data_IF_341397031605
#
_entry.id   IF_341397031605
#
_cell.length_a   1.000
_cell.length_b   1.000
_cell.length_c   1.000
_cell.angle_alpha   90.00
_cell.angle_beta   90.00
_cell.angle_gamma   90.00
#
_symmetry.space_group_name_H-M   'P 1'
#
loop_
_entity.id
_entity.type
_entity.pdbx_description
1 polymer ?
#
# COMPACT_ATOMS: atom_id res chain seq x y z
N UNK A 1 15.79 7.78 -5.84
CA UNK A 1 15.53 8.51 -4.61
C UNK A 1 16.51 8.46 -3.63
N UNK A 2 17.10 9.12 -2.67
CA UNK A 2 17.60 8.97 -1.82
C UNK A 2 17.48 9.44 -0.55
N UNK A 3 18.03 8.74 0.39
CA UNK A 3 17.74 8.50 1.90
C UNK A 3 18.76 9.53 2.28
N UNK A 4 18.24 10.54 3.07
CA UNK A 4 18.90 11.25 3.93
C UNK A 4 18.95 11.08 5.39
N UNK A 5 20.26 10.86 5.94
CA UNK A 5 20.83 10.45 7.32
C UNK A 5 20.59 11.73 8.17
N UNK A 6 21.20 11.54 9.22
CA UNK A 6 21.23 12.46 10.42
C UNK A 6 22.65 12.70 10.89
N UNK A 7 22.87 13.94 11.44
CA UNK A 7 24.45 13.72 12.37
C UNK A 7 24.23 13.24 13.87
N UNK A 8 24.83 12.39 14.75
CA UNK A 8 24.39 11.36 15.70
C UNK A 8 24.28 12.24 16.47
N UNK A 9 23.59 13.14 16.88
CA UNK A 9 23.59 14.03 18.03
C UNK A 9 22.70 13.60 18.74
N UNK A 10 21.55 12.51 18.99
CA UNK A 10 21.10 12.17 19.76
C UNK A 10 20.52 10.46 19.68
N UNK A 11 20.18 9.87 20.88
CA UNK A 11 20.18 8.45 20.14
C UNK A 11 19.50 8.26 19.18
N UNK A 12 18.11 8.84 19.06
CA UNK A 12 16.81 9.06 18.14
C UNK A 12 17.92 9.47 16.59
N UNK A 13 18.22 10.65 16.87
CA UNK A 13 18.93 10.90 15.25
C UNK A 13 19.90 10.31 14.33
N UNK A 14 20.46 9.16 15.26
CA UNK A 14 21.71 8.75 14.82
C UNK A 14 21.25 7.05 14.20
N UNK A 15 20.09 6.84 14.24
CA UNK A 15 19.47 6.20 13.02
C UNK A 15 18.48 6.38 12.06
N UNK A 16 18.20 7.76 12.71
CA UNK A 16 16.74 8.04 12.30
C UNK A 16 17.28 8.30 10.21
N UNK A 17 16.08 8.06 9.41
CA UNK A 17 16.56 8.37 8.22
C UNK A 17 15.13 9.13 7.60
N UNK A 18 15.03 9.85 6.74
CA UNK A 18 14.06 10.87 6.14
C UNK A 18 14.48 10.24 4.26
N UNK A 19 13.16 10.02 3.71
CA UNK A 19 13.25 10.61 2.11
C UNK A 19 13.61 11.74 1.40
N UNK A 20 14.76 11.44 0.64
CA UNK A 20 15.23 12.92 -0.18
C UNK A 20 14.38 13.74 -1.00
N UNK A 21 13.20 12.89 -1.82
CA UNK A 21 12.14 13.66 -2.35
C UNK A 21 12.66 13.87 -3.65
N UNK A 22 13.69 13.02 -4.32
CA UNK A 22 13.91 13.42 -5.43
C UNK A 22 12.83 13.19 -6.67
N UNK A 23 12.92 14.27 -7.39
CA UNK A 23 11.91 14.14 -8.31
C UNK A 23 10.66 14.73 -8.03
N UNK A 24 10.33 15.21 -7.10
CA UNK A 24 8.92 15.51 -6.27
C UNK A 24 8.40 16.98 -5.90
N UNK A 25 7.99 17.69 -6.42
CA UNK A 25 7.95 18.95 -6.32
C UNK A 25 7.34 18.89 -4.75
N UNK A 26 8.25 19.75 -4.08
CA UNK A 26 7.58 19.55 -2.00
C UNK A 26 6.86 20.83 -1.96
N UNK A 27 6.86 21.79 -2.86
CA UNK A 27 6.15 22.84 -2.68
C UNK A 27 5.04 22.66 -2.87
N UNK A 28 4.65 21.72 -4.55
CA UNK A 28 3.65 21.55 -5.12
C UNK A 28 2.17 21.42 -3.83
N UNK A 29 0.95 22.64 -4.05
CA UNK A 29 0.16 22.35 -3.49
C UNK A 29 -0.83 21.18 -4.06
N UNK A 30 -1.64 19.98 -3.47
CA UNK A 30 -2.43 18.90 -3.95
C UNK A 30 -3.60 20.14 -4.59
N UNK A 31 -4.00 19.41 -5.63
CA UNK A 31 -5.17 19.95 -6.77
C UNK A 31 -6.46 19.84 -5.66
N UNK A 32 -7.02 21.60 -5.72
CA UNK A 32 -8.11 21.60 -5.15
C UNK A 32 -9.39 20.32 -5.08
N UNK A 33 -9.66 20.78 -6.28
CA UNK A 33 -10.71 19.43 -7.14
C UNK A 33 -10.71 18.18 -6.76
N UNK A 34 -9.34 17.65 -6.48
CA UNK A 34 -9.03 16.12 -6.28
C UNK A 34 -8.71 16.01 -4.77
N UNK A 35 -8.95 16.85 -4.08
CA UNK A 35 -9.33 16.48 -2.65
C UNK A 35 -10.02 16.29 -1.70
N UNK A 36 -10.17 15.76 -0.75
CA UNK A 36 -11.41 15.44 0.57
C UNK A 36 -11.19 15.70 1.83
N UNK A 37 -11.90 16.35 2.16
CA UNK A 37 -11.76 16.14 4.08
C UNK A 37 -11.30 14.41 4.33
N UNK A 38 -10.17 13.97 5.25
CA UNK A 38 -10.28 12.69 5.36
C UNK A 38 -10.50 12.82 6.39
N UNK A 39 -12.00 12.36 7.14
CA UNK A 39 -12.55 11.94 8.22
C UNK A 39 -11.70 10.56 9.34
N UNK A 40 -11.60 11.17 10.17
CA UNK A 40 -10.61 10.12 11.03
C UNK A 40 -11.56 8.87 12.46
N UNK A 41 -11.45 7.44 11.71
CA UNK A 41 -12.24 6.69 13.05
C UNK A 41 -11.66 6.27 14.23
N UNK A 42 -10.18 6.59 14.11
CA UNK A 42 -9.05 6.75 15.37
C UNK A 42 -9.69 4.98 15.53
N UNK A 43 -9.99 4.31 15.03
CA UNK A 43 -9.77 2.65 14.79
C UNK A 43 -11.20 2.46 15.21
N UNK A 44 -12.08 2.95 15.18
CA UNK A 44 -13.42 2.58 15.17
C UNK A 44 -14.69 2.43 14.06
N UNK A 45 -15.57 1.29 14.31
CA UNK A 45 -16.14 0.43 13.38
C UNK A 45 -17.43 1.81 13.62
N UNK A 46 -18.32 1.34 12.10
CA UNK A 46 -19.98 2.16 12.71
C UNK A 46 -20.50 2.28 13.84
N UNK A 47 -20.16 0.92 14.52
CA UNK A 47 -20.73 1.08 15.95
C UNK A 47 -20.39 1.60 17.00
N UNK A 48 -18.97 2.93 16.53
CA UNK A 48 -18.29 3.53 17.61
C UNK A 48 -17.41 2.62 18.59
N UNK A 49 -16.96 1.20 17.97
CA UNK A 49 -16.32 0.21 19.20
C UNK A 49 -14.93 0.22 18.13
N UNK A 50 -14.20 -0.08 19.07
CA UNK A 50 -12.38 -0.15 18.48
C UNK A 50 -12.11 -1.68 18.24
N UNK A 51 -12.44 -1.70 16.64
CA UNK A 51 -12.11 -2.67 16.10
C UNK A 51 -10.36 -3.03 16.12
N UNK A 52 -10.04 -1.73 15.63
CA UNK A 52 -8.42 -1.51 15.47
C UNK A 52 -7.63 -0.57 16.15
N UNK A 53 -7.11 -1.13 17.46
CA UNK A 53 -6.39 -0.85 18.91
C UNK A 53 -5.01 0.15 18.34
N UNK A 54 -4.87 1.05 19.09
CA UNK A 54 -3.23 2.13 18.89
C UNK A 54 -3.20 2.59 17.61
N UNK A 55 -5.01 2.68 17.06
CA UNK A 55 -5.06 4.41 16.27
C UNK A 55 -5.78 5.38 16.29
N UNK A 56 -5.29 6.56 16.03
CA UNK A 56 -5.14 8.34 16.47
C UNK A 56 -4.56 9.02 16.43
N UNK A 57 -5.29 10.30 16.85
CA UNK A 57 -4.20 11.60 16.55
C UNK A 57 -3.69 11.56 14.79
N UNK A 58 -2.45 12.04 15.15
CA UNK A 58 -1.46 12.10 14.03
C UNK A 58 -1.98 13.34 13.20
N UNK A 59 -1.13 13.92 12.31
CA UNK A 59 -1.60 15.27 11.78
C UNK A 59 -2.82 15.24 10.78
N UNK A 60 -3.17 16.96 10.47
CA UNK A 60 -4.56 16.82 9.89
C UNK A 60 -4.25 16.30 7.98
N UNK A 61 -4.80 15.80 7.28
CA UNK A 61 -4.49 15.43 6.09
C UNK A 61 -5.47 15.57 5.15
N UNK A 62 -5.45 15.75 3.95
CA UNK A 62 -6.57 16.04 2.88
C UNK A 62 -6.39 14.57 2.11
N UNK A 63 -7.37 14.02 1.53
CA UNK A 63 -7.51 12.49 1.01
C UNK A 63 -7.34 13.41 -0.60
N UNK A 64 -6.55 12.70 -1.64
CA UNK A 64 -6.04 12.79 -2.56
C UNK A 64 -7.24 11.44 -3.44
N UNK A 65 -7.94 11.74 -4.13
CA UNK A 65 -8.92 11.25 -5.17
C UNK A 65 -7.82 10.52 -6.10
N UNK A 66 -7.52 9.13 -5.99
CA UNK A 66 -6.99 8.80 -6.59
C UNK A 66 -7.63 7.88 -7.92
N UNK A 67 -7.26 7.79 -9.30
CA UNK A 67 -8.00 7.14 -10.70
C UNK A 67 -7.38 5.97 -10.19
N UNK A 68 -7.99 4.78 -9.76
CA UNK A 68 -7.77 3.48 -9.71
C UNK A 68 -8.39 2.86 -10.60
N UNK A 69 -9.55 2.87 -11.15
CA UNK A 69 -10.65 2.42 -12.61
C UNK A 69 -9.85 2.84 -13.74
N UNK A 70 -9.01 3.96 -14.20
CA UNK A 70 -8.35 4.08 -15.37
C UNK A 70 -9.08 3.69 -16.18
N UNK A 71 -10.59 4.25 -16.45
CA UNK A 71 -11.89 4.12 -17.42
C UNK A 71 -11.63 5.36 -18.06
N UNK A 72 -11.08 5.99 -18.45
CA UNK A 72 -10.84 7.40 -19.26
C UNK A 72 -9.70 6.78 -20.46
N UNK A 73 -10.14 6.36 -21.63
CA UNK A 73 -9.51 5.89 -22.78
C UNK A 73 -8.91 7.04 -23.44
N UNK A 74 -7.64 7.31 -23.32
CA UNK A 74 -6.85 7.89 -24.44
C UNK A 74 -5.51 8.73 -23.39
N UNK A 75 -4.69 9.52 -23.73
CA UNK A 75 -3.44 9.78 -24.01
C UNK A 75 -3.53 11.34 -22.62
N UNK A 76 -2.83 11.20 -21.62
CA UNK A 76 -2.63 12.00 -21.09
C UNK A 76 -0.79 12.72 -20.73
N UNK A 77 -0.97 13.82 -20.26
CA UNK A 77 0.67 14.29 -20.37
C UNK A 77 1.02 14.16 -18.62
N UNK A 78 1.92 13.90 -18.31
CA UNK A 78 2.40 14.12 -16.33
C UNK A 78 2.60 15.72 -16.19
N UNK A 79 1.87 16.10 -15.25
CA UNK A 79 2.10 17.60 -15.15
C UNK A 79 3.49 17.29 -14.17
N UNK A 80 3.11 16.35 -12.95
CA UNK A 80 4.19 16.92 -11.67
C UNK A 80 3.86 15.74 -11.09
N UNK A 81 4.80 15.17 -9.81
CA UNK A 81 4.82 14.42 -9.02
C UNK A 81 5.20 14.77 -7.56
N UNK A 82 4.09 14.00 -6.95
CA UNK A 82 3.63 14.52 -5.62
C UNK A 82 3.72 13.61 -4.59
N UNK A 83 3.85 13.84 -3.29
CA UNK A 83 3.71 13.21 -2.44
C UNK A 83 2.30 12.92 -1.68
N UNK A 84 2.28 12.02 -1.73
CA UNK A 84 0.79 11.43 -0.58
C UNK A 84 1.30 11.41 1.12
N UNK A 85 -0.07 11.95 2.30
CA UNK A 85 0.55 11.51 3.52
C UNK A 85 -0.07 10.24 3.42
N UNK A 86 -1.21 9.80 2.46
CA UNK A 86 -2.28 8.84 2.46
C UNK A 86 -1.45 7.39 2.44
N UNK A 87 -0.52 7.82 1.75
CA UNK A 87 0.28 6.09 0.97
C UNK A 87 1.79 6.14 1.22
N UNK A 88 2.40 5.20 0.96
CA UNK A 88 3.43 4.83 0.32
C UNK A 88 4.13 5.30 -0.73
N UNK A 89 3.33 5.09 -1.49
CA UNK A 89 3.53 5.69 -3.19
C UNK A 89 3.84 6.66 -3.20
N UNK A 90 4.42 7.41 -4.32
CA UNK A 90 4.05 8.61 -4.85
C UNK A 90 3.19 8.57 -5.86
N UNK A 91 2.73 10.14 -5.95
CA UNK A 91 1.70 10.33 -7.16
C UNK A 91 1.86 11.21 -8.13
N UNK A 92 1.32 10.90 -9.18
CA UNK A 92 1.52 11.48 -10.59
C UNK A 92 -0.26 12.55 -10.45
N UNK A 93 0.05 13.15 -10.98
CA UNK A 93 -0.86 14.47 -11.23
C UNK A 93 -0.87 14.36 -13.22
N UNK A 94 -1.45 14.16 -13.69
CA UNK A 94 -1.85 13.82 -15.12
C UNK A 94 -2.85 15.24 -15.61
N UNK A 95 -2.78 14.68 -16.73
CA UNK A 95 -4.00 15.97 -17.62
C UNK A 95 -4.36 15.18 -19.34
N UNK A 96 -5.20 14.75 -19.42
CA UNK A 96 -5.92 14.37 -20.43
C UNK A 96 -5.98 15.45 -21.69
N UNK A 97 -6.06 15.22 -22.64
CA UNK A 97 -5.97 16.80 -23.58
C UNK A 97 -7.28 17.46 -23.76
N UNK A 98 -8.33 16.59 -23.39
CA UNK A 98 -9.62 18.06 -23.05
C UNK A 98 -9.72 18.76 -21.66
N UNK A 99 -8.07 18.55 -20.77
CA UNK A 99 -8.16 19.77 -19.86
C UNK A 99 -8.30 18.97 -17.96
N UNK A 100 -8.99 17.75 -18.28
CA UNK A 100 -9.25 17.10 -17.42
C UNK A 100 -8.46 16.35 -16.72
N UNK A 101 -7.86 16.31 -15.53
CA UNK A 101 -7.13 16.23 -14.11
C UNK A 101 -7.55 15.05 -13.27
N UNK A 102 -6.18 14.21 -13.43
CA UNK A 102 -6.51 13.24 -12.26
C UNK A 102 -5.10 12.76 -11.71
N UNK A 103 -5.47 11.72 -10.70
CA UNK A 103 -4.32 11.55 -9.74
C UNK A 103 -3.91 9.84 -10.16
N UNK A 104 -3.09 9.57 -10.11
CA UNK A 104 -2.51 8.34 -10.51
C UNK A 104 -1.45 8.02 -9.25
N UNK A 105 -1.06 6.94 -9.38
CA UNK A 105 -0.17 6.16 -8.61
C UNK A 105 1.31 6.15 -9.88
N UNK A 106 2.10 6.78 -9.29
CA UNK A 106 3.31 7.12 -9.52
C UNK A 106 4.06 5.83 -9.92
N UNK A 107 4.70 5.53 -10.95
CA UNK A 107 5.47 4.44 -11.61
C UNK A 107 6.50 4.38 -11.15
N UNK A 108 8.04 3.46 -11.22
CA UNK A 108 9.05 4.18 -11.31
C UNK A 108 9.85 4.60 -12.30
N UNK A 109 10.45 5.48 -12.82
CA UNK A 109 11.02 6.18 -13.58
C UNK A 109 10.25 7.18 -14.31
N UNK A 110 8.65 7.75 -13.81
CA UNK A 110 7.90 8.40 -14.23
C UNK A 110 8.26 9.96 -14.38
N UNK A 111 7.98 10.97 -15.10
CA UNK A 111 9.07 12.08 -14.88
C UNK A 111 7.51 13.10 -15.33
N UNK A 112 7.96 14.71 -15.07
CA UNK A 112 6.70 15.90 -15.68
C UNK A 112 7.61 15.41 -16.99
N UNK A 113 6.11 15.52 -18.12
CA UNK A 113 6.06 15.83 -19.21
C UNK A 113 5.89 14.64 -20.27
N UNK A 114 6.47 13.44 -19.06
CA UNK A 114 5.98 12.26 -20.01
C UNK A 114 4.75 11.57 -20.36
N UNK A 115 4.21 11.33 -21.72
CA UNK A 115 2.90 11.52 -21.80
C UNK A 115 2.48 9.78 -21.71
N UNK A 116 1.30 9.54 -21.02
CA UNK A 116 1.14 8.13 -20.94
C UNK A 116 -0.12 7.84 -21.59
N UNK A 117 -0.68 6.44 -21.72
CA UNK A 117 -1.98 6.16 -22.12
C UNK A 117 -2.69 5.41 -21.43
N UNK A 118 -4.15 5.08 -21.74
CA UNK A 118 -4.97 4.09 -21.38
C UNK A 118 -6.27 4.10 -22.65
N UNK A 119 -5.79 2.19 -22.57
CA UNK A 119 -6.99 1.35 -23.26
C UNK A 119 -5.83 0.49 -23.72
N UNK A 120 -6.78 -0.69 -24.41
CA UNK A 120 -6.25 -1.91 -25.04
C UNK A 120 -5.21 -1.28 -26.34
N UNK A 121 -5.12 -0.84 -26.93
CA UNK A 121 -4.18 -0.24 -28.04
C UNK A 121 -2.66 0.44 -27.20
N UNK A 122 -2.70 1.14 -26.46
CA UNK A 122 -1.67 1.33 -25.26
C UNK A 122 -0.54 0.64 -25.51
N UNK A 123 0.50 1.34 -25.66
CA UNK A 123 2.01 0.82 -25.48
C UNK A 123 1.80 0.33 -24.46
N UNK A 124 2.97 -0.99 -24.39
CA UNK A 124 4.01 -1.55 -23.03
C UNK A 124 4.95 -0.61 -22.22
N UNK A 125 4.96 0.78 -22.03
CA UNK A 125 5.25 1.83 -21.48
C UNK A 125 5.16 1.81 -19.99
N UNK A 126 6.03 1.93 -19.20
CA UNK A 126 5.56 2.19 -17.74
C UNK A 126 4.84 3.32 -17.21
N UNK A 127 3.47 2.77 -16.59
CA UNK A 127 2.46 4.27 -16.13
C UNK A 127 1.41 3.96 -17.47
N UNK A 128 1.51 3.41 -18.76
CA UNK A 128 0.17 2.29 -19.27
C UNK A 128 -0.60 1.87 -18.61
N UNK A 129 -1.65 1.86 -19.08
CA UNK A 129 -3.45 1.00 -18.49
C UNK A 129 -3.73 0.40 -19.49
N UNK A 130 -3.67 -1.25 -19.20
CA UNK A 130 -4.40 -2.12 -20.19
C UNK A 130 -4.98 -2.94 -19.76
N UNK A 131 -6.09 -3.28 -20.01
CA UNK A 131 -6.81 -5.19 -20.21
C UNK A 131 -5.37 -5.73 -20.16
N UNK A 132 -5.45 -6.83 -19.01
CA UNK A 132 -4.24 -7.83 -18.99
C UNK A 132 -4.13 -9.05 -20.21
N UNK A 133 -5.35 -8.95 -21.12
CA UNK A 133 -5.48 -9.88 -22.28
C UNK A 133 -4.27 -9.46 -23.10
N UNK A 134 -3.91 -7.91 -23.36
CA UNK A 134 -3.61 -7.19 -24.57
C UNK A 134 -2.01 -6.92 -23.91
N UNK A 135 -1.46 -7.48 -22.05
CA UNK A 135 -0.46 -7.14 -21.63
C UNK A 135 0.96 -8.61 -21.99
N UNK A 136 2.09 -8.59 -23.00
CA UNK A 136 2.61 -10.10 -22.84
C UNK A 136 2.94 -10.60 -21.63
N UNK A 137 3.10 -11.51 -21.79
CA UNK A 137 3.06 -12.70 -20.62
C UNK A 137 4.86 -12.46 -20.00
N UNK A 138 5.68 -12.26 -19.04
CA UNK A 138 6.32 -12.17 -18.65
C UNK A 138 6.35 -10.50 -18.06
N UNK A 139 5.66 -9.62 -18.16
CA UNK A 139 5.93 -8.55 -18.18
C UNK A 139 5.90 -7.94 -16.50
N UNK A 140 6.02 -7.07 -15.97
CA UNK A 140 5.78 -6.52 -14.69
C UNK A 140 5.13 -5.47 -14.51
N UNK A 141 4.12 -5.67 -13.70
CA UNK A 141 2.74 -5.06 -13.88
C UNK A 141 2.13 -4.76 -12.47
N UNK A 142 1.46 -3.73 -12.07
CA UNK A 142 1.23 -3.12 -11.08
C UNK A 142 -0.67 -2.51 -10.76
N UNK A 143 -1.17 -2.25 -9.81
CA UNK A 143 -2.22 -1.50 -9.91
C UNK A 143 -3.57 -2.52 -10.29
N UNK A 144 -3.74 -3.51 -9.94
CA UNK A 144 -3.97 -4.69 -10.67
C UNK A 144 -5.04 -5.10 -10.14
N UNK A 145 -6.69 -5.04 -10.96
CA UNK A 145 -7.79 -5.24 -10.46
C UNK A 145 -7.93 -6.67 -10.64
N UNK A 146 -9.34 -7.06 -9.25
CA UNK A 146 -9.56 -8.08 -9.22
C UNK A 146 -11.13 -8.17 -10.12
N UNK A 147 -11.83 -7.46 -10.19
CA UNK A 147 -12.95 -7.79 -10.80
C UNK A 147 -13.39 -6.55 -11.60
N UNK A 148 -13.53 -6.89 -13.41
CA UNK A 148 -13.20 -5.12 -14.42
C UNK A 148 -14.10 -4.80 -13.52
N UNK A 149 -13.85 -3.17 -13.76
CA UNK A 149 -14.56 -1.72 -13.59
C UNK A 149 -14.78 -1.48 -12.27
N UNK A 150 -14.13 -2.54 -11.03
CA UNK A 150 -14.20 -2.16 -9.91
C UNK A 150 -12.75 -1.11 -9.34
N UNK A 151 -11.81 -0.91 -10.29
CA UNK A 151 -10.73 -0.46 -9.94
C UNK A 151 -9.77 -1.50 -9.35
N UNK A 152 -8.44 -0.59 -9.65
CA UNK A 152 -7.47 -1.56 -8.86
C UNK A 152 -7.59 -1.89 -7.45
N UNK A 153 -7.10 -3.08 -6.87
CA UNK A 153 -7.22 -3.16 -5.52
C UNK A 153 -5.51 -4.35 -4.96
N UNK A 154 -4.74 -4.48 -6.15
CA UNK A 154 -3.50 -5.12 -5.70
C UNK A 154 -1.86 -4.24 -6.17
N UNK A 155 -0.88 -4.70 -5.36
CA UNK A 155 -0.18 -4.36 -5.74
C UNK A 155 -0.04 -2.55 -6.05
N UNK A 156 -0.31 -1.97 -5.13
CA UNK A 156 -0.43 -0.44 -5.07
C UNK A 156 0.34 0.05 -4.07
N UNK A 157 1.24 -0.47 -2.67
CA UNK A 157 2.06 0.09 -2.32
C UNK A 157 3.70 0.63 -2.92
N UNK A 158 4.40 1.34 -2.09
CA UNK A 158 5.51 1.86 -2.72
C UNK A 158 6.44 0.45 -3.17
N UNK A 159 7.37 0.67 -4.48
CA UNK A 159 8.36 -0.38 -4.29
C UNK A 159 7.73 -2.02 -4.70
N UNK A 160 6.30 -2.16 -4.88
CA UNK A 160 6.13 -3.33 -5.05
C UNK A 160 5.59 -3.62 -6.94
N UNK A 161 5.75 -4.82 -7.35
CA UNK A 161 5.41 -5.11 -8.48
C UNK A 161 5.03 -6.77 -8.44
N UNK A 162 3.86 -7.15 -9.51
CA UNK A 162 3.16 -8.38 -9.83
C UNK A 162 3.79 -8.70 -11.12
N UNK A 163 4.13 -9.73 -11.33
CA UNK A 163 4.59 -10.65 -13.02
C UNK A 163 3.59 -11.45 -13.44
N UNK A 164 3.03 -11.25 -14.93
CA UNK A 164 1.90 -11.55 -15.21
C UNK A 164 2.88 -13.13 -15.78
N UNK A 165 2.52 -14.40 -15.31
CA UNK A 165 3.04 -15.55 -15.69
C UNK A 165 2.46 -16.25 -17.00
N UNK A 166 1.10 -16.07 -16.88
CA UNK A 166 0.49 -16.91 -18.20
C UNK A 166 -1.29 -16.49 -18.32
N UNK A 167 -1.51 -17.14 -19.37
CA UNK A 167 -2.48 -16.77 -19.87
C UNK A 167 -3.48 -17.65 -20.75
N UNK A 168 -4.04 -18.30 -19.97
CA UNK A 168 -5.54 -19.40 -20.63
C UNK A 168 -6.91 -19.07 -20.61
N UNK A 169 -7.26 -19.28 -21.09
CA UNK A 169 -9.13 -19.42 -21.50
C UNK A 169 -9.78 -18.18 -20.80
N UNK A 170 -9.49 -16.99 -21.20
CA UNK A 170 -9.90 -15.66 -20.24
C UNK A 170 -9.40 -15.34 -18.63
N UNK A 171 -8.57 -15.98 -18.52
CA UNK A 171 -7.96 -15.65 -17.11
C UNK A 171 -6.52 -15.39 -17.38
N UNK A 172 -5.97 -14.98 -15.95
CA UNK A 172 -4.43 -14.48 -16.33
C UNK A 172 -4.00 -15.04 -14.62
N UNK A 173 -2.69 -15.99 -15.11
CA UNK A 173 -1.81 -16.52 -13.71
C UNK A 173 -0.98 -15.13 -13.28
N UNK A 174 -1.01 -14.63 -11.91
CA UNK A 174 -0.07 -13.16 -11.65
C UNK A 174 0.94 -14.07 -10.34
N UNK A 175 1.91 -13.67 -10.39
CA UNK A 175 2.69 -13.54 -9.32
C UNK A 175 2.72 -12.01 -8.39
N UNK A 176 2.04 -12.34 -7.15
CA UNK A 176 1.98 -11.41 -6.24
C UNK A 176 3.50 -10.83 -5.43
N UNK A 177 3.52 -9.77 -5.10
CA UNK A 177 5.12 -9.08 -4.32
C UNK A 177 4.68 -10.61 -3.00
N UNK A 178 3.86 -11.32 -2.46
CA UNK A 178 4.28 -12.38 -1.47
C UNK A 178 4.64 -13.57 -2.25
N UNK A 179 4.85 -13.46 -2.93
CA UNK A 179 5.03 -14.86 -3.70
C UNK A 179 3.54 -15.68 -4.16
N UNK A 180 2.50 -15.57 -3.85
CA UNK A 180 1.40 -16.05 -4.44
C UNK A 180 1.25 -15.88 -5.65
N UNK A 181 0.67 -17.14 -6.53
CA UNK A 181 0.53 -17.22 -7.94
C UNK A 181 -1.31 -16.82 -7.12
N UNK A 182 -1.87 -16.27 -8.24
CA UNK A 182 -3.50 -16.11 -8.56
C UNK A 182 -4.13 -16.09 -9.95
N UNK A 183 -5.27 -16.47 -10.03
CA UNK A 183 -5.74 -15.97 -11.00
C UNK A 183 -6.34 -15.09 -10.89
N UNK A 184 -6.72 -14.37 -12.54
CA UNK A 184 -7.64 -12.86 -12.12
C UNK A 184 -8.00 -13.18 -13.83
N UNK A 185 -9.15 -12.04 -13.95
CA UNK A 185 -9.57 -12.17 -15.59
C UNK A 185 -8.99 -11.43 -16.08
N UNK A 186 -8.73 -11.58 -17.62
CA UNK A 186 -7.97 -11.10 -18.69
C UNK A 186 -8.70 -10.21 -18.82
N UNK A 187 -9.72 -9.49 -18.63
CA UNK A 187 -10.46 -8.16 -19.09
C UNK A 187 -9.93 -6.88 -17.65
N UNK A 188 -9.29 -8.05 -16.64
CA UNK A 188 -9.11 -6.72 -15.52
C UNK A 188 -7.90 -5.88 -16.37
N UNK A 189 -8.22 -4.66 -15.71
CA UNK A 189 -7.14 -3.57 -16.10
C UNK A 189 -5.62 -3.96 -15.16
N UNK A 190 -4.61 -3.72 -15.56
CA UNK A 190 -3.69 -3.69 -14.77
C UNK A 190 -2.52 -2.04 -15.33
N UNK A 191 -1.65 -1.39 -15.21
CA UNK A 191 -0.43 -0.70 -14.86
C UNK A 191 0.65 -1.18 -14.86
N UNK A 192 0.95 -0.98 -16.13
CA UNK A 192 2.91 -1.37 -16.23
C UNK A 192 3.45 -0.85 -15.59
N UNK A 193 4.77 -1.33 -15.55
CA UNK A 193 6.30 -1.09 -14.75
C UNK A 193 5.84 -1.55 -13.14
N UNK A 194 6.67 -0.68 -12.13
CA UNK A 194 6.82 -1.28 -10.55
C UNK A 194 6.57 0.24 -10.10
N UNK A 195 5.51 0.03 -9.26
CA UNK A 195 5.40 1.11 -8.11
C UNK A 195 6.49 2.24 -6.91
N UNK A 196 6.87 3.24 -7.95
CA UNK A 196 7.95 3.77 -7.48
C UNK A 196 7.94 3.73 -5.97
N UNK A 197 9.22 4.95 -5.35
CA UNK A 197 9.54 5.04 -4.01
C UNK A 197 9.86 3.76 -3.52
N UNK A 198 11.13 2.90 -4.21
CA UNK A 198 11.47 1.33 -3.86
C UNK A 198 11.93 1.67 -2.12
N UNK A 199 12.66 2.72 -1.98
CA UNK A 199 13.87 2.95 -0.88
C UNK A 199 12.62 2.84 0.20
N UNK A 200 11.43 3.06 0.19
CA UNK A 200 10.46 3.65 1.29
C UNK A 200 10.75 2.99 2.78
N UNK A 201 10.72 1.51 2.68
CA UNK A 201 10.83 0.27 3.36
C UNK A 201 11.95 0.54 3.91
N UNK A 202 13.27 1.53 3.81
CA UNK A 202 14.30 1.43 4.25
C UNK A 202 15.11 2.71 5.15
N UNK A 203 13.09 3.01 5.10
CA UNK A 203 13.42 4.82 6.23
C UNK A 203 13.38 4.09 7.28
N UNK A 204 13.80 4.61 8.20
CA UNK A 204 13.84 4.51 10.11
C UNK A 204 13.13 5.52 10.20
N UNK A 205 12.17 5.74 11.60
CA UNK A 205 11.68 5.99 11.71
C UNK A 205 12.05 6.98 13.03
N UNK A 206 13.02 6.47 13.92
CA UNK A 206 13.96 6.47 14.79
C UNK A 206 13.62 7.59 16.14
N UNK A 207 11.94 7.71 16.30
CA UNK A 207 11.43 8.49 17.27
C UNK A 207 10.15 8.15 17.73
N UNK A 208 9.61 7.83 18.53
CA UNK A 208 8.25 7.59 18.70
C UNK A 208 7.15 8.58 18.65
N UNK A 209 7.74 10.09 18.63
CA UNK A 209 6.88 11.07 17.94
C UNK A 209 6.40 11.05 16.32
N UNK A 210 7.52 10.41 15.87
CA UNK A 210 7.31 10.67 14.61
C UNK A 210 6.09 9.59 14.55
N UNK A 211 5.90 8.46 15.07
CA UNK A 211 4.80 7.26 14.80
C UNK A 211 3.48 8.00 15.36
N UNK A 212 3.53 8.61 16.22
CA UNK A 212 2.22 9.40 16.94
C UNK A 212 2.28 10.80 15.86
N UNK A 213 2.59 11.16 15.11
CA UNK A 213 1.89 12.34 14.02
C UNK A 213 2.06 11.38 13.05
N UNK A 214 2.35 9.64 12.65
CA UNK A 214 1.37 8.89 11.82
C UNK A 214 0.13 8.58 12.17
N UNK A 215 -0.28 8.93 13.63
CA UNK A 215 -1.25 8.24 13.96
C UNK A 215 -1.35 7.56 14.49
N UNK A 216 -0.59 6.70 14.86
CA UNK A 216 0.27 5.42 15.13
C UNK A 216 -0.04 5.58 17.34
N UNK A 217 -0.53 5.06 18.10
CA UNK A 217 -0.51 5.12 19.44
C UNK A 217 0.32 4.44 20.31
N UNK A 218 0.68 4.86 21.18
CA UNK A 218 1.86 3.87 21.74
C UNK A 218 0.80 2.37 22.00
N UNK A 219 1.56 1.31 21.93
CA UNK A 219 0.91 0.01 22.42
C UNK A 219 1.95 -0.63 23.94
N UNK A 220 0.96 -0.88 24.52
CA UNK A 220 1.31 -1.35 25.93
C UNK A 220 1.40 -3.14 25.90
N UNK A 221 2.24 -3.83 25.95
CA UNK A 221 2.46 -5.36 26.15
C UNK A 221 1.83 -5.52 27.18
N UNK A 222 1.29 -7.70 26.94
CA UNK A 222 0.32 -8.01 27.89
C UNK A 222 1.04 -8.23 29.24
N UNK A 223 2.10 -8.71 28.88
CA UNK A 223 2.87 -8.63 30.64
C UNK A 223 2.68 -7.70 31.62
N UNK A 224 2.70 -6.52 31.05
CA UNK A 224 2.95 -5.53 32.14
C UNK A 224 1.01 -4.96 32.34
N UNK A 225 0.24 -5.70 32.33
CA UNK A 225 -1.25 -5.22 32.56
C UNK A 225 -1.66 -6.53 33.60
N UNK A 226 -3.00 -6.17 34.14
CA UNK A 226 -3.05 -7.27 35.20
C UNK A 226 -3.81 -8.32 34.77
N UNK A 227 -4.06 -9.72 35.33
CA UNK A 227 -4.17 -11.05 34.65
C UNK A 227 -5.87 -10.78 34.63
N UNK A 228 -6.43 -10.05 34.79
CA UNK A 228 -7.62 -9.57 33.74
C UNK A 228 -7.85 -9.13 33.01
N UNK A 229 -6.77 -8.38 32.17
CA UNK A 229 -6.75 -7.56 31.24
C UNK A 229 -6.19 -8.30 30.00
N UNK A 230 -5.51 -9.43 30.32
CA UNK A 230 -4.56 -10.06 29.58
C UNK A 230 -3.51 -11.35 30.18
N UNK A 231 -3.94 -12.20 29.26
CA UNK A 231 -3.86 -13.72 29.24
C UNK A 231 -1.80 -13.93 29.88
N UNK A 232 -1.20 -12.77 29.77
CA UNK A 232 0.32 -12.87 30.12
C UNK A 232 0.07 -11.88 31.18
N UNK A 233 -0.90 -11.10 31.80
CA UNK A 233 -1.02 -10.15 32.92
C UNK A 233 -0.65 -10.75 34.30
N UNK A 234 -0.14 -10.52 35.22
CA UNK A 234 0.00 -10.67 36.44
C UNK A 234 1.53 -10.55 36.93
N UNK A 235 1.75 -11.02 37.87
CA UNK A 235 3.06 -11.48 38.65
C UNK A 235 4.14 -9.98 38.88
N UNK A 236 4.96 -10.42 39.61
CA UNK A 236 5.88 -9.72 40.44
C UNK A 236 7.48 -8.39 39.44
N UNK A 237 7.54 -7.67 39.31
CA UNK A 237 8.70 -6.65 38.57
C UNK A 237 8.70 -7.25 37.23
N UNK A 238 9.73 -8.11 36.50
CA UNK A 238 9.70 -8.36 35.30
C UNK A 238 9.18 -9.60 34.94
N UNK A 239 7.68 -9.93 35.17
CA UNK A 239 7.52 -11.31 34.84
C UNK A 239 7.06 -11.81 33.69
N UNK A 240 7.40 -13.59 33.17
CA UNK A 240 7.84 -14.29 31.92
C UNK A 240 5.90 -13.68 31.16
N UNK A 241 5.98 -14.47 30.20
CA UNK A 241 4.88 -14.88 29.71
C UNK A 241 3.86 -16.41 30.13
N UNK A 242 4.60 -16.70 31.20
CA UNK A 242 3.70 -17.58 31.54
C UNK A 242 3.20 -19.10 31.03
N UNK A 243 3.50 -19.16 29.79
CA UNK A 243 2.69 -19.68 28.85
C UNK A 243 3.62 -20.45 27.78
N UNK A 244 3.08 -21.72 27.24
CA UNK A 244 3.97 -22.44 26.39
C UNK A 244 4.25 -21.46 25.15
N UNK A 245 3.54 -20.47 24.43
CA UNK A 245 3.79 -19.41 23.83
C UNK A 245 2.81 -18.15 24.21
N UNK A 246 3.47 -17.19 23.25
CA UNK A 246 2.36 -15.82 23.30
C UNK A 246 1.25 -16.06 22.82
N UNK A 247 0.13 -15.58 23.67
CA UNK A 247 -1.17 -15.42 23.07
C UNK A 247 -1.92 -14.03 22.69
N UNK A 248 -2.88 -13.74 22.27
CA UNK A 248 -3.29 -12.94 22.17
C UNK A 248 -4.45 -12.54 23.66
N UNK A 249 -4.92 -10.69 23.58
CA UNK A 249 -5.72 -10.89 24.55
C UNK A 249 -7.21 -11.43 24.66
N UNK A 250 -7.43 -11.94 23.56
CA UNK A 250 -8.61 -13.25 23.85
C UNK A 250 -8.24 -14.99 23.48
N UNK A 251 -6.93 -15.08 24.21
CA UNK A 251 -6.24 -16.03 24.40
C UNK A 251 -5.93 -17.35 23.09
N UNK A 252 -5.92 -16.75 21.97
CA UNK A 252 -5.73 -17.50 20.73
C UNK A 252 -4.27 -17.07 20.76
N UNK A 253 -3.32 -18.60 19.92
CA UNK A 253 -1.55 -18.47 19.51
C UNK A 253 -1.73 -16.68 18.81
N UNK A 254 -0.86 -16.11 19.20
CA UNK A 254 -0.32 -15.14 18.38
C UNK A 254 0.11 -15.26 17.12
N UNK A 255 1.21 -16.20 17.58
CA UNK A 255 2.29 -16.64 16.52
C UNK A 255 2.01 -18.18 15.65
N UNK A 256 2.26 -17.88 14.44
CA UNK A 256 1.77 -19.34 13.85
C UNK A 256 0.45 -20.00 13.31
N UNK A 257 -0.29 -19.10 13.81
CA UNK A 257 -1.64 -19.76 14.08
C UNK A 257 -2.67 -19.03 11.99
N UNK A 258 -3.02 -20.34 11.83
CA UNK A 258 -3.61 -20.08 10.52
C UNK A 258 -4.90 -19.15 10.37
N UNK A 259 -5.20 -18.19 10.48
CA UNK A 259 -6.37 -17.96 10.46
C UNK A 259 -7.63 -17.98 9.09
N UNK A 260 -6.73 -17.71 8.34
CA UNK A 260 -7.59 -17.77 6.69
C UNK A 260 -8.61 -19.50 6.76
N UNK A 261 -9.82 -19.01 7.02
CA UNK A 261 -10.94 -20.24 6.96
C UNK A 261 -10.99 -20.74 5.50
N UNK A 262 -10.88 -22.45 5.96
CA UNK A 262 -10.53 -23.45 5.43
C UNK A 262 -11.32 -23.46 3.66
N UNK A 263 -12.60 -23.30 3.94
CA UNK A 263 -13.61 -22.87 3.06
C UNK A 263 -13.97 -21.70 2.48
N UNK A 264 -12.60 -20.79 2.54
CA UNK A 264 -12.94 -19.39 1.80
C UNK A 264 -13.27 -19.19 0.56
N UNK A 265 -14.29 -19.06 0.07
CA UNK A 265 -14.60 -19.01 -1.57
C UNK A 265 -13.66 -18.67 -2.66
N UNK A 266 -13.07 -17.47 -1.67
CA UNK A 266 -11.24 -17.30 -2.72
C UNK A 266 -10.68 -18.00 -3.33
N UNK A 267 -10.24 -19.18 -2.34
CA UNK A 267 -9.31 -20.21 -2.49
C UNK A 267 -9.31 -20.77 -4.06
N UNK A 268 -10.42 -21.25 -4.92
CA UNK A 268 -10.79 -21.08 -6.20
C UNK A 268 -9.47 -20.26 -6.82
N UNK A 269 -9.34 -18.82 -6.43
CA UNK A 269 -8.35 -18.02 -7.30
C UNK A 269 -7.06 -18.31 -6.88
N UNK A 270 -6.67 -19.18 -6.22
CA UNK A 270 -5.21 -19.01 -5.85
C UNK A 270 -4.57 -20.60 -6.14
N UNK A 271 -3.20 -20.58 -7.09
CA UNK A 271 -3.04 -21.77 -7.85
C UNK A 271 -1.84 -21.93 -6.70
N UNK A 272 -0.95 -20.96 -6.01
CA UNK A 272 0.13 -21.53 -5.34
C UNK A 272 -0.09 -20.01 -4.14
N UNK A 273 0.09 -20.83 -2.75
CA UNK A 273 0.14 -20.01 -1.79
C UNK A 273 1.83 -19.83 -1.65
N UNK A 274 2.25 -18.21 -0.74
CA UNK A 274 3.15 -17.79 -0.36
C UNK A 274 4.44 -18.53 0.02
N UNK A 275 3.91 -19.91 1.08
CA UNK A 275 4.50 -20.89 1.14
C UNK A 275 4.54 -21.82 0.73
N UNK A 276 4.38 -21.79 -0.47
CA UNK A 276 4.80 -22.98 -1.43
C UNK A 276 3.65 -24.40 -1.51
N UNK A 277 2.64 -24.44 -0.58
CA UNK A 277 1.60 -25.39 -0.77
C UNK A 277 0.30 -24.82 -1.40
#
# INVERSE_FOLDING_TARGET
MSIKTFKPTTPSRRQMTVSGFDGIDKKAKPEPSLTEPLKKSSGRNSYGRITVRHRGGGNKRKYRIIDFKRDKIGSATVLRLEYDPNRSANIALIQYEDGEKRYILAPLGLKAGHKIMTGPEADILPGNALPIANIPVGTVIHNIELHPGNGAQLVRSAGTAAQLMAKEGGDAQIRLPSGEVRIVRTNCYATIGQVGNIEHENINIGKAGRKRHMGIRPTVRGSVMNPNDHPHGGGEGRAPVGRPGPVTPWGKPAMGLKTRKAKNPTNKFIIKRRNGK
#
